data_IF_571269850570
#
_entry.id   IF_571269850570
#
_cell.length_a   1.000
_cell.length_b   1.000
_cell.length_c   1.000
_cell.angle_alpha   90.00
_cell.angle_beta   90.00
_cell.angle_gamma   90.00
#
_symmetry.space_group_name_H-M   'P 1'
#
loop_
_entity.id
_entity.type
_entity.pdbx_description
1 polymer ?
#
# COMPACT_ATOMS: atom_id res chain seq x y z
N UNK A 1 -29.47 -1.02 -8.17
CA UNK A 1 -30.57 -0.90 -7.98
C UNK A 1 -31.10 -2.37 -7.41
N UNK A 2 -31.13 -3.65 -8.46
CA UNK A 2 -31.07 -4.58 -8.66
C UNK A 2 -30.62 -5.19 -7.39
N UNK A 3 -29.74 -5.08 -7.23
CA UNK A 3 -28.60 -6.22 -6.18
C UNK A 3 -29.09 -5.61 -5.01
N UNK A 4 -29.25 -4.30 -4.64
CA UNK A 4 -29.82 -3.49 -3.39
C UNK A 4 -30.48 -3.98 -2.93
N UNK A 5 -31.94 -4.57 -3.44
CA UNK A 5 -32.65 -4.75 -3.13
C UNK A 5 -33.39 -6.07 -2.96
N UNK A 6 -32.50 -7.12 -3.20
CA UNK A 6 -32.62 -9.02 -3.73
C UNK A 6 -31.25 -9.42 -3.59
N UNK A 7 -30.87 -9.51 -2.31
CA UNK A 7 -29.71 -10.05 -1.47
C UNK A 7 -29.64 -11.65 -2.05
N UNK A 8 -31.10 -12.80 -1.82
CA UNK A 8 -31.24 -13.51 -2.14
C UNK A 8 -31.03 -14.24 -3.46
N UNK A 9 -31.58 -13.14 -4.78
CA UNK A 9 -31.24 -13.36 -6.32
C UNK A 9 -29.72 -13.26 -6.52
N UNK A 10 -28.86 -12.17 -5.47
CA UNK A 10 -27.15 -12.11 -5.98
C UNK A 10 -27.03 -13.34 -4.88
N UNK A 11 -27.12 -13.91 -4.31
CA UNK A 11 -26.23 -15.33 -3.52
C UNK A 11 -26.57 -16.31 -4.70
N UNK A 12 -27.85 -16.61 -4.97
CA UNK A 12 -27.98 -17.83 -6.24
C UNK A 12 -27.41 -17.63 -7.11
N UNK A 13 -27.33 -16.24 -7.58
CA UNK A 13 -26.37 -15.91 -9.20
C UNK A 13 -24.52 -16.63 -8.92
N UNK A 14 -23.92 -16.15 -7.37
CA UNK A 14 -22.87 -16.40 -7.17
C UNK A 14 -22.31 -17.59 -6.94
N UNK A 15 -23.56 -18.13 -6.48
CA UNK A 15 -23.55 -20.05 -5.97
C UNK A 15 -23.47 -20.82 -7.27
N UNK A 16 -24.10 -19.79 -8.66
CA UNK A 16 -24.04 -20.50 -9.93
C UNK A 16 -22.74 -20.25 -10.67
N UNK A 17 -21.91 -19.23 -9.87
CA UNK A 17 -20.75 -19.09 -10.49
C UNK A 17 -19.67 -20.11 -10.30
N UNK A 18 -19.69 -21.01 -9.67
CA UNK A 18 -18.88 -22.42 -9.03
C UNK A 18 -19.57 -23.52 -10.08
N UNK A 19 -18.16 -23.75 -10.95
CA UNK A 19 -18.79 -25.13 -12.03
C UNK A 19 -17.45 -25.92 -11.85
N UNK A 20 -17.97 -27.38 -12.02
CA UNK A 20 -16.87 -28.47 -11.74
C UNK A 20 -16.18 -28.42 -13.21
N UNK A 21 -15.38 -28.65 -13.66
CA UNK A 21 -14.11 -28.94 -14.92
C UNK A 21 -14.62 -30.14 -15.06
N UNK A 22 -15.41 -30.81 -16.25
CA UNK A 22 -15.31 -32.27 -16.09
C UNK A 22 -14.18 -32.70 -17.02
N UNK A 23 -13.78 -32.09 -17.83
CA UNK A 23 -12.60 -32.09 -18.79
C UNK A 23 -11.30 -32.81 -18.14
N UNK A 24 -10.93 -31.80 -16.26
CA UNK A 24 -10.01 -31.91 -16.10
C UNK A 24 -9.81 -33.42 -14.98
N UNK A 25 -11.34 -33.51 -14.72
CA UNK A 25 -11.63 -34.63 -13.96
C UNK A 25 -10.90 -36.63 -15.08
N UNK A 26 -10.87 -36.33 -16.09
CA UNK A 26 -10.38 -37.34 -17.19
C UNK A 26 -9.19 -37.39 -17.26
N UNK A 27 -8.27 -36.51 -16.70
CA UNK A 27 -6.53 -36.44 -16.78
C UNK A 27 -6.54 -36.73 -15.62
N UNK A 28 -6.15 -37.71 -14.84
CA UNK A 28 -5.93 -38.22 -13.61
C UNK A 28 -4.92 -37.49 -12.59
N UNK A 29 -4.73 -36.13 -12.99
CA UNK A 29 -3.56 -35.28 -12.49
C UNK A 29 -4.12 -34.25 -11.42
N UNK A 30 -4.83 -33.61 -11.91
CA UNK A 30 -5.43 -32.73 -11.00
C UNK A 30 -6.61 -32.69 -9.82
N UNK A 31 -6.75 -32.63 -8.63
CA UNK A 31 -7.15 -32.39 -7.40
C UNK A 31 -8.46 -32.01 -7.99
N UNK A 32 -9.87 -32.16 -7.97
CA UNK A 32 -10.69 -31.37 -7.87
C UNK A 32 -11.20 -29.90 -8.77
N UNK A 33 -10.56 -29.73 -9.79
CA UNK A 33 -10.15 -28.23 -10.50
C UNK A 33 -11.62 -27.30 -10.39
N UNK A 34 -11.94 -27.33 -9.35
CA UNK A 34 -13.24 -26.14 -9.22
C UNK A 34 -13.14 -25.03 -10.45
N UNK A 35 -13.77 -24.48 -11.50
CA UNK A 35 -13.92 -23.45 -12.40
C UNK A 35 -14.69 -22.30 -11.61
N UNK A 36 -14.02 -21.28 -11.23
CA UNK A 36 -14.65 -19.44 -10.58
C UNK A 36 -14.83 -19.00 -11.27
N UNK A 37 -16.02 -18.62 -12.07
CA UNK A 37 -16.13 -17.38 -12.82
C UNK A 37 -16.15 -16.39 -11.51
N UNK A 38 -15.63 -15.18 -12.03
CA UNK A 38 -16.17 -13.93 -11.28
C UNK A 38 -16.45 -12.91 -11.71
N UNK A 39 -16.99 -13.15 -12.88
CA UNK A 39 -17.56 -12.09 -13.78
C UNK A 39 -18.92 -11.60 -12.88
N UNK A 40 -19.73 -12.56 -12.05
CA UNK A 40 -20.78 -12.20 -10.70
C UNK A 40 -20.75 -10.94 -9.65
N UNK A 41 -19.33 -10.38 -9.82
CA UNK A 41 -18.42 -9.86 -8.63
C UNK A 41 -17.93 -8.96 -9.50
N UNK A 42 -17.02 -8.87 -10.44
CA UNK A 42 -16.37 -7.87 -11.26
C UNK A 42 -17.14 -6.99 -12.11
N UNK A 43 -18.29 -7.73 -12.74
CA UNK A 43 -19.23 -7.53 -13.78
C UNK A 43 -18.85 -8.00 -14.98
N UNK A 44 -19.49 -8.19 -15.83
CA UNK A 44 -19.03 -9.15 -17.48
C UNK A 44 -18.83 -7.34 -18.05
N UNK A 45 -17.83 -7.44 -19.27
CA UNK A 45 -17.43 -6.97 -20.33
C UNK A 45 -18.27 -6.47 -21.20
N UNK A 46 -18.96 -5.27 -20.77
CA UNK A 46 -20.30 -4.65 -21.93
C UNK A 46 -19.30 -4.60 -23.30
N UNK A 47 -19.51 -5.30 -24.08
CA UNK A 47 -18.74 -4.82 -25.17
C UNK A 47 -18.87 -4.05 -25.95
N UNK A 48 -20.16 -2.70 -25.67
CA UNK A 48 -20.15 -1.31 -25.92
C UNK A 48 -19.58 -0.45 -25.18
N UNK A 49 -18.38 -1.08 -24.05
CA UNK A 49 -17.69 -0.29 -23.45
C UNK A 49 -16.27 -0.28 -23.73
N UNK A 50 -15.85 1.10 -24.38
CA UNK A 50 -14.17 0.41 -24.73
C UNK A 50 -13.55 0.97 -23.37
N UNK A 51 -14.05 1.47 -21.80
CA UNK A 51 -13.09 1.85 -21.14
C UNK A 51 -12.59 0.74 -20.49
N UNK A 52 -11.83 0.33 -19.99
CA UNK A 52 -11.10 -0.68 -18.59
C UNK A 52 -12.01 -0.57 -17.58
N UNK A 53 -12.79 -1.26 -17.50
CA UNK A 53 -13.82 -1.01 -16.31
C UNK A 53 -12.88 -1.71 -15.06
N UNK A 54 -12.90 -1.19 -13.78
CA UNK A 54 -11.76 -1.75 -12.77
C UNK A 54 -12.77 -2.34 -12.03
N UNK A 55 -12.03 -4.03 -11.85
CA UNK A 55 -12.98 -5.07 -11.75
C UNK A 55 -13.12 -4.83 -10.12
N UNK A 56 -13.10 -3.60 -9.22
CA UNK A 56 -13.88 -3.91 -8.11
C UNK A 56 -14.80 -2.65 -7.47
N UNK A 57 -15.28 -2.13 -9.26
CA UNK A 57 -16.22 -1.32 -9.00
C UNK A 57 -17.73 -2.16 -8.03
N UNK A 58 -17.91 -2.62 -8.77
CA UNK A 58 -19.32 -3.37 -8.15
C UNK A 58 -18.80 -4.17 -6.58
N UNK A 59 -17.91 -4.25 -6.34
CA UNK A 59 -17.54 -4.99 -4.90
C UNK A 59 -17.49 -3.38 -4.08
N UNK A 60 -16.75 -2.46 -4.72
CA UNK A 60 -16.74 -1.26 -3.70
C UNK A 60 -17.69 -0.53 -3.58
N UNK A 61 -19.02 -0.78 -4.84
CA UNK A 61 -20.48 -0.29 -4.72
C UNK A 61 -21.47 -1.14 -3.37
N UNK A 62 -20.81 -2.36 -3.14
CA UNK A 62 -21.55 -2.94 -2.35
C UNK A 62 -21.27 -2.84 -0.90
N UNK A 63 -20.10 -2.04 -0.37
CA UNK A 63 -19.59 -2.01 0.64
C UNK A 63 -20.55 -0.39 1.07
N UNK A 64 -21.05 0.06 0.33
CA UNK A 64 -22.21 1.08 0.69
C UNK A 64 -23.79 0.85 0.67
N UNK A 65 -24.04 -0.23 0.86
CA UNK A 65 -25.21 -1.07 0.70
C UNK A 65 -25.36 -1.30 2.44
N UNK A 66 -26.75 -1.71 2.73
CA UNK A 66 -27.15 -2.16 4.08
C UNK A 66 -26.28 -3.51 4.55
N UNK A 67 -26.19 -3.47 6.15
CA UNK A 67 -25.32 -3.79 6.85
C UNK A 67 -25.58 -5.62 6.64
N UNK A 68 -26.76 -5.95 6.71
CA UNK A 68 -27.42 -7.48 6.27
C UNK A 68 -26.89 -7.97 5.11
N UNK A 69 -26.91 -7.27 4.25
CA UNK A 69 -27.21 -7.27 2.77
C UNK A 69 -25.55 -7.26 2.41
N UNK A 70 -24.82 -5.81 3.09
CA UNK A 70 -23.18 -6.23 2.51
C UNK A 70 -22.13 -7.74 3.59
N UNK A 71 -22.84 -8.31 4.66
CA UNK A 71 -22.06 -9.35 5.22
C UNK A 71 -22.46 -10.20 4.36
N UNK A 72 -23.38 -10.78 4.23
CA UNK A 72 -23.86 -11.93 3.23
C UNK A 72 -23.54 -12.01 1.89
N UNK A 73 -23.07 -10.80 1.31
CA UNK A 73 -21.97 -10.52 -0.37
C UNK A 73 -20.82 -10.83 -0.27
N UNK A 74 -20.16 -10.38 1.44
CA UNK A 74 -18.63 -10.27 1.58
C UNK A 74 -18.11 -11.91 2.33
N UNK A 75 -19.02 -12.01 3.27
CA UNK A 75 -18.96 -13.66 3.56
C UNK A 75 -19.33 -14.68 2.56
N UNK A 76 -19.93 -14.84 1.30
CA UNK A 76 -19.80 -15.61 0.58
C UNK A 76 -18.47 -16.41 0.13
N UNK A 77 -18.00 -17.37 -0.13
CA UNK A 77 -17.01 -18.03 -0.59
C UNK A 77 -16.53 -17.43 -1.80
N UNK A 78 -17.18 -17.17 -2.80
CA UNK A 78 -16.62 -16.24 -3.86
C UNK A 78 -16.36 -15.29 -3.83
N UNK A 79 -16.96 -14.36 -2.75
CA UNK A 79 -16.13 -12.91 -2.77
C UNK A 79 -14.67 -12.93 -1.62
N UNK A 80 -14.71 -14.25 -0.73
CA UNK A 80 -13.19 -14.61 0.25
C UNK A 80 -12.54 -15.18 -0.79
N UNK A 81 -12.73 -16.24 -1.71
CA UNK A 81 -10.96 -16.33 -2.83
C UNK A 81 -10.80 -15.61 -3.57
N UNK A 82 -12.13 -14.68 -3.99
CA UNK A 82 -11.83 -13.08 -4.73
C UNK A 82 -10.77 -12.47 -4.11
N UNK A 83 -10.94 -12.23 -3.21
CA UNK A 83 -10.01 -10.87 -1.81
C UNK A 83 -8.80 -12.11 -2.07
N UNK A 84 -8.17 -13.31 -1.43
CA UNK A 84 -7.30 -13.89 -1.25
C UNK A 84 -6.27 -13.95 -2.57
N UNK A 85 -7.17 -14.20 -3.68
CA UNK A 85 -6.13 -14.20 -5.21
C UNK A 85 -5.86 -12.85 -5.35
N UNK A 86 -6.51 -11.80 -5.13
CA UNK A 86 -6.35 -10.70 -4.98
C UNK A 86 -5.02 -9.95 -4.30
N UNK A 87 -5.41 -10.37 -3.00
CA UNK A 87 -4.62 -9.88 -1.99
C UNK A 87 -2.99 -10.81 -2.69
N UNK A 88 -2.54 -12.31 -2.50
CA UNK A 88 -1.94 -13.16 -3.06
C UNK A 88 -0.93 -12.21 -4.40
N UNK A 89 -1.86 -11.85 -5.26
CA UNK A 89 -1.42 -11.04 -6.02
C UNK A 89 -0.68 -9.04 -5.49
N UNK A 90 -1.27 -8.52 -4.64
CA UNK A 90 -0.88 -7.50 -4.07
C UNK A 90 0.21 -7.18 -2.69
N UNK A 91 0.51 -8.44 -2.44
CA UNK A 91 1.31 -8.87 -0.81
C UNK A 91 2.11 -8.84 -1.15
N UNK A 92 2.90 -9.19 -2.69
CA UNK A 92 4.49 -8.78 -2.92
C UNK A 92 4.97 -7.10 -3.10
N UNK A 93 3.79 -6.37 -4.01
CA UNK A 93 3.87 -5.60 -3.37
C UNK A 93 3.99 -4.16 -2.35
N UNK A 94 2.55 -4.72 -0.96
CA UNK A 94 2.66 -4.22 -0.09
C UNK A 94 3.74 -4.54 0.46
N UNK A 95 4.40 -5.73 0.72
CA UNK A 95 5.72 -6.33 1.26
C UNK A 95 6.39 -5.39 1.14
N UNK A 96 6.63 -5.19 -0.34
CA UNK A 96 8.13 -4.31 -0.99
C UNK A 96 7.81 -2.77 0.13
N UNK A 97 6.55 -2.34 -0.02
CA UNK A 97 6.64 -0.77 0.45
C UNK A 97 6.86 -0.91 1.87
N UNK A 98 6.43 -1.77 3.06
CA UNK A 98 6.59 -2.31 4.03
C UNK A 98 7.42 -2.45 4.13
N UNK A 99 8.49 -3.35 3.49
CA UNK A 99 10.12 -2.85 3.34
C UNK A 99 10.83 -1.76 3.16
N UNK A 100 10.76 -0.70 2.45
CA UNK A 100 11.26 0.34 1.69
C UNK A 100 10.96 1.57 3.24
N UNK A 101 9.66 1.60 3.67
CA UNK A 101 9.67 1.87 4.77
C UNK A 101 10.50 1.41 6.47
N UNK A 102 10.74 0.53 6.30
CA UNK A 102 11.33 -0.10 7.96
C UNK A 102 13.58 0.40 7.17
N UNK A 103 13.57 0.15 5.96
CA UNK A 103 15.01 0.56 5.33
C UNK A 103 15.40 2.08 5.94
N UNK A 104 13.93 2.83 5.46
CA UNK A 104 14.59 4.35 5.86
C UNK A 104 14.32 4.58 7.25
N UNK A 105 13.36 3.83 7.67
CA UNK A 105 13.51 4.37 9.17
C UNK A 105 14.52 3.95 10.24
N UNK A 106 15.56 2.37 9.27
CA UNK A 106 16.65 2.58 10.02
C UNK A 106 17.66 3.19 9.78
N UNK A 107 17.96 3.33 8.50
CA UNK A 107 18.48 4.64 8.12
C UNK A 107 18.81 5.81 8.64
N UNK A 108 17.31 6.83 9.27
CA UNK A 108 17.31 7.56 9.82
C UNK A 108 17.48 7.15 11.44
N UNK A 109 17.18 6.67 11.81
CA UNK A 109 17.78 6.07 13.29
C UNK A 109 19.60 5.78 13.53
N UNK A 110 20.10 5.40 12.44
CA UNK A 110 21.60 5.53 12.46
C UNK A 110 21.90 6.76 12.13
N UNK A 111 21.35 7.81 11.28
CA UNK A 111 21.63 8.99 11.23
C UNK A 111 22.03 9.98 12.66
N UNK A 112 20.52 9.79 12.84
CA UNK A 112 20.25 10.36 14.49
C UNK A 112 21.16 9.65 15.54
N UNK A 113 21.46 8.63 15.47
CA UNK A 113 22.75 8.38 16.61
C UNK A 113 23.97 8.86 16.01
N UNK A 114 24.78 8.94 14.96
CA UNK A 114 25.62 9.01 14.41
C UNK A 114 25.96 10.79 14.52
N UNK A 115 25.01 11.32 14.75
CA UNK A 115 24.96 12.35 14.43
C UNK A 115 24.83 13.47 15.34
N UNK A 116 24.50 12.63 16.49
CA UNK A 116 24.19 13.27 17.56
C UNK A 116 25.05 12.25 18.97
N UNK A 117 25.53 10.98 18.67
CA UNK A 117 26.41 10.82 19.73
C UNK A 117 27.87 11.14 19.45
N UNK A 118 28.02 11.84 19.01
CA UNK A 118 29.43 12.49 18.29
C UNK A 118 30.38 12.77 18.94
N UNK A 119 31.03 11.91 20.20
CA UNK A 119 32.08 11.56 20.58
C UNK A 119 33.14 10.64 19.61
N UNK A 120 34.13 11.08 18.44
CA UNK A 120 35.44 10.88 18.17
C UNK A 120 35.12 9.45 17.96
N UNK A 121 35.00 8.72 16.64
CA UNK A 121 35.14 7.76 16.13
C UNK A 121 35.37 7.96 14.77
N UNK A 122 36.41 8.13 13.72
CA UNK A 122 36.27 8.30 12.53
C UNK A 122 35.51 7.05 11.71
N UNK A 123 35.05 6.22 12.23
CA UNK A 123 34.31 4.57 11.75
C UNK A 123 32.95 5.29 11.45
N UNK A 124 32.24 6.26 12.42
CA UNK A 124 31.08 6.83 12.49
C UNK A 124 30.86 7.82 11.19
N UNK A 125 31.66 8.54 10.68
CA UNK A 125 31.93 9.30 9.62
C UNK A 125 31.07 8.26 8.26
N UNK A 126 31.75 7.49 7.68
CA UNK A 126 31.42 6.65 7.14
C UNK A 126 30.29 6.02 7.16
N UNK A 127 29.69 5.30 8.30
CA UNK A 127 28.50 4.93 8.25
C UNK A 127 27.17 5.70 8.16
N UNK A 128 28.09 7.15 8.63
CA UNK A 128 26.76 8.58 8.33
C UNK A 128 26.64 8.88 7.23
N UNK A 129 27.86 9.08 5.91
CA UNK A 129 27.28 9.10 5.06
C UNK A 129 26.30 8.16 4.13
N UNK A 130 26.70 7.05 4.43
CA UNK A 130 26.09 6.07 3.86
C UNK A 130 24.81 6.04 4.46
N UNK A 131 24.37 5.70 5.06
CA UNK A 131 22.86 6.40 5.39
C UNK A 131 22.26 7.60 5.10
N UNK A 132 23.00 9.12 5.36
CA UNK A 132 22.78 10.28 4.32
C UNK A 132 22.38 9.69 3.15
N UNK A 133 23.11 9.11 2.25
CA UNK A 133 23.12 8.67 0.99
C UNK A 133 21.72 7.66 0.77
N UNK A 134 21.59 6.46 1.48
CA UNK A 134 20.42 6.03 1.47
C UNK A 134 19.49 6.76 1.42
N UNK A 135 19.16 7.75 2.45
CA UNK A 135 18.02 8.20 3.05
C UNK A 135 18.03 9.58 1.92
N UNK A 136 19.03 9.72 1.10
CA UNK A 136 18.80 10.74 0.25
C UNK A 136 18.06 10.29 -0.82
N UNK A 137 18.35 9.32 -1.09
CA UNK A 137 17.77 7.88 -2.12
C UNK A 137 16.64 7.78 -2.14
N UNK A 138 15.38 7.77 -0.51
CA UNK A 138 14.52 7.86 -0.48
C UNK A 138 14.39 8.80 -0.88
N UNK A 139 13.69 9.70 0.09
CA UNK A 139 13.27 10.98 -0.42
C UNK A 139 13.07 11.59 -1.33
N UNK A 140 14.03 11.09 -2.75
CA UNK A 140 13.89 11.53 -3.76
C UNK A 140 13.04 10.65 -4.71
N UNK A 141 13.15 9.08 -4.40
CA UNK A 141 11.94 8.18 -4.88
C UNK A 141 10.03 8.66 -3.83
N UNK A 142 10.75 9.19 -2.90
CA UNK A 142 9.11 9.70 -2.08
C UNK A 142 8.89 10.85 -3.11
N UNK A 143 9.31 11.67 -3.56
CA UNK A 143 9.06 13.12 -4.04
C UNK A 143 8.66 12.83 -5.24
N UNK A 144 9.06 12.09 -5.58
CA UNK A 144 8.37 11.17 -7.03
C UNK A 144 6.81 10.70 -6.96
N UNK A 145 7.19 9.79 -6.27
CA UNK A 145 5.95 9.18 -5.49
C UNK A 145 4.55 10.35 -5.73
N UNK A 146 4.98 11.27 -4.60
CA UNK A 146 4.08 11.79 -4.25
C UNK A 146 3.72 13.20 -5.62
N UNK A 147 4.87 13.49 -6.71
CA UNK A 147 4.44 14.53 -7.40
C UNK A 147 3.47 13.27 -8.52
N UNK A 148 3.84 12.15 -8.53
CA UNK A 148 2.70 11.39 -9.26
C UNK A 148 1.51 11.22 -8.76
N UNK A 149 1.08 11.87 -7.54
CA UNK A 149 -0.10 11.24 -6.76
C UNK A 149 -0.85 12.73 -6.90
N UNK A 150 -0.49 13.58 -6.81
CA UNK A 150 -0.92 15.07 -6.45
C UNK A 150 -1.25 15.12 -7.98
N UNK A 151 -0.08 14.96 -9.47
CA UNK A 151 -0.76 14.72 -10.69
C UNK A 151 -2.02 14.32 -10.84
N UNK A 152 -2.42 12.92 -10.78
CA UNK A 152 -3.26 12.15 -10.48
C UNK A 152 -4.32 12.43 -9.51
N UNK A 153 -4.37 12.84 -8.37
CA UNK A 153 -5.22 13.27 -7.17
C UNK A 153 -5.81 14.46 -7.53
N UNK A 154 -5.02 15.43 -7.83
CA UNK A 154 -5.46 17.12 -7.78
C UNK A 154 -5.84 17.63 -6.22
N UNK A 155 -6.33 18.37 -6.05
CA UNK A 155 -6.87 19.32 -5.10
C UNK A 155 -7.33 18.30 -3.89
N UNK A 156 -7.92 16.76 -4.39
CA UNK A 156 -7.84 16.08 -3.11
C UNK A 156 -6.97 14.98 -2.49
N UNK A 157 -5.84 15.25 -3.07
CA UNK A 157 -4.65 14.90 -2.28
C UNK A 157 -4.58 15.44 -0.65
N UNK A 158 -4.80 16.65 -0.79
CA UNK A 158 -4.52 17.26 0.18
C UNK A 158 -5.30 17.12 1.29
N UNK A 159 -6.43 16.36 1.00
CA UNK A 159 -7.74 15.99 1.77
C UNK A 159 -7.37 14.61 2.90
N UNK A 160 -5.94 13.87 2.22
CA UNK A 160 -5.91 12.82 3.00
C UNK A 160 -4.86 13.29 3.82
N UNK A 161 -5.03 12.71 5.32
CA UNK A 161 -3.84 12.42 6.50
C UNK A 161 -2.51 12.30 6.32
N UNK A 162 -2.97 11.08 5.36
CA UNK A 162 -1.86 10.36 5.27
C UNK A 162 -0.90 10.89 4.25
N UNK A 163 -1.42 11.45 3.14
CA UNK A 163 -0.21 12.18 2.16
C UNK A 163 0.29 13.34 2.86
N UNK A 164 -0.31 14.05 4.35
CA UNK A 164 0.23 15.50 4.39
C UNK A 164 1.38 14.86 5.57
N UNK A 165 1.03 13.42 5.81
CA UNK A 165 1.87 12.72 7.41
C UNK A 165 3.42 12.50 6.16
N UNK A 166 3.42 12.02 4.95
CA UNK A 166 4.33 11.54 3.91
C UNK A 166 5.26 13.10 3.48
N UNK A 167 4.86 14.09 3.24
CA UNK A 167 5.18 15.13 2.74
C UNK A 167 5.67 15.77 3.70
N UNK A 168 4.95 15.50 5.41
CA UNK A 168 6.10 16.23 6.63
C UNK A 168 7.33 15.14 6.90
N UNK A 169 6.86 13.78 6.51
CA UNK A 169 8.15 13.16 7.01
C UNK A 169 9.33 13.50 5.39
N UNK A 170 9.14 13.36 4.40
CA UNK A 170 9.71 14.07 3.42
C UNK A 170 11.02 15.60 3.85
N UNK A 171 10.09 16.35 4.51
CA UNK A 171 10.40 17.46 4.71
C UNK A 171 11.19 17.29 6.09
N UNK A 172 10.85 16.54 7.12
CA UNK A 172 11.87 15.84 7.78
C UNK A 172 13.66 15.24 7.79
N UNK A 173 13.10 14.26 6.74
CA UNK A 173 14.30 13.72 6.33
C UNK A 173 14.95 14.62 5.89
N UNK A 174 15.05 15.62 4.80
CA UNK A 174 15.66 16.53 4.41
C UNK A 174 16.38 17.68 5.36
N UNK A 175 15.51 17.84 6.43
CA UNK A 175 16.43 18.60 7.42
C UNK A 175 17.57 17.61 7.99
N UNK A 176 17.25 16.29 8.46
CA UNK A 176 17.95 15.86 8.73
C UNK A 176 19.50 15.15 8.07
N UNK A 177 18.91 15.29 6.97
CA UNK A 177 20.38 14.72 6.11
C UNK A 177 21.23 16.09 5.39
N UNK A 178 20.74 17.27 5.70
CA UNK A 178 21.22 18.77 5.25
C UNK A 178 22.92 18.48 6.14
N UNK A 179 22.55 18.78 7.79
CA UNK A 179 23.78 18.75 8.03
C UNK A 179 25.28 18.28 7.65
N UNK A 180 24.67 16.61 7.09
CA UNK A 180 25.82 15.59 6.85
C UNK A 180 26.87 16.47 5.48
N UNK A 181 25.94 16.77 4.83
CA UNK A 181 26.32 16.97 3.28
C UNK A 181 26.90 18.49 3.39
N UNK A 182 26.73 19.11 3.81
CA UNK A 182 26.75 20.34 3.82
C UNK A 182 28.03 20.74 5.25
N UNK A 183 28.27 19.82 5.72
CA UNK A 183 29.67 19.68 6.42
C UNK A 183 29.50 20.63 7.67
N UNK A 184 28.25 21.02 7.93
CA UNK A 184 28.14 21.70 9.25
C UNK A 184 27.81 20.90 10.38
N UNK A 185 28.22 21.74 11.46
CA UNK A 185 27.87 21.03 12.92
C UNK A 185 26.02 21.22 12.81
N UNK A 186 25.50 20.47 13.24
CA UNK A 186 23.74 20.46 13.47
C UNK A 186 23.72 21.44 14.34
N UNK A 187 22.81 22.62 13.80
CA UNK A 187 21.96 23.33 14.86
C UNK A 187 21.21 23.32 15.80
N UNK A 188 20.91 23.81 16.63
CA UNK A 188 20.70 23.28 17.87
C UNK A 188 19.09 22.90 17.62
N UNK A 189 18.10 23.74 16.68
CA UNK A 189 17.00 23.26 16.08
C UNK A 189 16.72 22.49 15.33
N UNK A 190 17.64 22.35 14.61
CA UNK A 190 18.13 20.67 14.03
C UNK A 190 17.56 19.56 15.33
N UNK A 191 18.93 19.65 15.72
CA UNK A 191 18.71 18.51 17.22
C UNK A 191 17.47 18.29 17.63
N UNK A 192 16.23 19.41 17.88
CA UNK A 192 15.37 19.39 18.44
C UNK A 192 14.14 18.85 17.40
N UNK A 193 14.17 19.30 15.76
CA UNK A 193 13.76 18.75 15.29
C UNK A 193 13.64 17.48 14.31
N UNK A 194 14.77 16.71 14.61
CA UNK A 194 15.20 15.37 14.77
C UNK A 194 14.99 14.85 15.80
N UNK A 195 15.28 15.18 16.87
CA UNK A 195 14.99 14.57 18.50
C UNK A 195 13.67 14.30 18.87
N UNK A 196 12.90 14.30 18.05
CA UNK A 196 11.12 13.29 18.29
C UNK A 196 11.48 12.22 18.67
N UNK A 197 12.22 11.43 18.59
CA UNK A 197 12.74 10.06 19.37
C UNK A 197 12.95 10.88 20.44
N UNK A 198 13.06 9.31 21.86
CA UNK A 198 13.28 9.06 22.53
C UNK A 198 14.21 9.73 23.36
N UNK A 199 13.88 11.46 23.65
CA UNK A 199 15.04 12.28 24.18
C UNK A 199 15.32 11.44 25.42
N UNK A 200 16.25 10.41 26.14
CA UNK A 200 16.42 10.11 27.72
C UNK A 200 17.89 10.85 27.69
N UNK A 201 17.73 11.61 28.75
CA UNK A 201 18.63 11.89 30.00
C UNK A 201 19.91 11.14 29.79
#
# INVERSE_FOLDING_TARGET
MLYENCPLAVKALMDRSFSEDKRALMDNEMEDALLVDYGSITGYMDPVSSCRQQETKYLFESLSWKYETQKEILLHPLTQVFVIKKWRRLSPIITFWIVWQFIWLLSYTILVLSAYRSGHTSSSGVVAVIAATLMSIYVLASFLNESFEIYGLGLRYFKSVTNSFQIVQNVLAIIAVAPIFLTSEPEKWQKYTTAVGPTYI
#
